data_IF_551391196065
#
_entry.id   IF_551391196065
#
_cell.length_a   1.000
_cell.length_b   1.000
_cell.length_c   1.000
_cell.angle_alpha   90.00
_cell.angle_beta   90.00
_cell.angle_gamma   90.00
#
_symmetry.space_group_name_H-M   'P 1'
#
loop_
_entity.id
_entity.type
_entity.pdbx_description
1 polymer ?
#
# COMPACT_ATOMS: atom_id res chain seq x y z
N UNK A 1 19.65 5.22 13.72
CA UNK A 1 18.64 5.43 13.61
C UNK A 1 17.92 6.23 12.71
N UNK A 2 17.18 6.27 11.83
CA UNK A 2 16.77 7.00 10.93
C UNK A 2 15.01 7.83 11.75
N UNK A 3 15.24 8.78 11.59
CA UNK A 3 14.05 9.04 12.85
C UNK A 3 12.99 9.20 11.51
N UNK A 4 11.78 8.35 12.49
CA UNK A 4 10.49 7.94 11.30
C UNK A 4 9.91 9.45 11.08
N UNK A 5 9.51 9.55 10.04
CA UNK A 5 9.02 10.98 8.77
C UNK A 5 7.59 10.82 9.42
N UNK A 6 6.68 11.37 9.10
CA UNK A 6 5.47 11.27 9.01
C UNK A 6 5.13 11.29 7.87
N UNK A 7 4.55 10.19 7.43
CA UNK A 7 4.26 9.87 6.10
C UNK A 7 5.30 9.05 5.47
N UNK A 8 6.18 8.53 6.23
CA UNK A 8 7.32 8.03 5.49
C UNK A 8 6.90 6.33 4.78
N UNK A 9 6.08 5.96 5.07
CA UNK A 9 5.05 4.91 4.90
C UNK A 9 3.77 4.89 3.57
N UNK A 10 3.58 6.21 3.44
CA UNK A 10 2.89 6.20 2.31
C UNK A 10 2.72 6.01 0.87
N UNK A 11 1.71 5.20 0.51
CA UNK A 11 2.26 4.90 -0.89
C UNK A 11 1.38 5.46 -1.98
N UNK A 12 1.78 6.34 -2.82
CA UNK A 12 1.02 7.13 -3.83
C UNK A 12 0.42 6.02 -4.95
N UNK A 13 -0.61 6.16 -5.72
CA UNK A 13 -1.47 5.24 -6.33
C UNK A 13 -2.00 6.56 -7.70
N UNK A 14 -2.51 5.89 -8.91
CA UNK A 14 -3.25 6.40 -9.37
C UNK A 14 -4.26 5.50 -10.00
N UNK A 15 -5.68 5.95 -9.16
CA UNK A 15 -7.21 5.12 -8.95
C UNK A 15 -8.29 6.06 -10.16
N UNK A 16 -8.63 5.42 -10.88
CA UNK A 16 -9.80 6.00 -12.11
C UNK A 16 -8.62 7.60 -12.45
N UNK A 17 -7.80 7.68 -12.95
CA UNK A 17 -6.81 8.72 -13.39
C UNK A 17 -6.58 9.70 -12.56
N UNK A 18 -6.75 10.08 -10.75
CA UNK A 18 -6.69 10.51 -10.21
C UNK A 18 -5.85 10.32 -8.78
N UNK A 19 -4.77 11.02 -8.45
CA UNK A 19 -4.00 10.70 -7.49
C UNK A 19 -4.25 10.77 -6.55
N UNK A 20 -4.05 9.65 -5.49
CA UNK A 20 -4.42 8.91 -4.50
C UNK A 20 -3.42 8.75 -3.39
N UNK A 21 -3.50 8.11 -2.31
CA UNK A 21 -2.30 7.48 -1.50
C UNK A 21 -2.79 7.17 -0.25
N UNK A 22 -2.22 5.94 -0.36
CA UNK A 22 -2.32 4.65 0.73
C UNK A 22 -1.38 5.25 2.04
N UNK A 23 -2.65 5.15 3.06
CA UNK A 23 -1.89 5.61 4.69
C UNK A 23 -2.05 4.68 5.24
N UNK A 24 -0.63 3.72 5.55
CA UNK A 24 -0.02 3.15 7.03
C UNK A 24 -0.63 3.12 8.27
N UNK A 25 -2.03 2.63 8.97
CA UNK A 25 -2.51 2.65 9.75
C UNK A 25 -3.18 1.22 10.32
N UNK A 26 -2.58 1.00 11.63
CA UNK A 26 -3.12 -0.03 12.51
C UNK A 26 -4.16 -0.93 12.20
N UNK A 27 -5.68 0.33 11.92
CA UNK A 27 -6.57 -0.84 11.35
C UNK A 27 -6.48 -1.27 10.62
N UNK A 28 -5.77 -0.43 9.50
CA UNK A 28 -5.65 -0.88 8.01
C UNK A 28 -5.13 -2.34 8.20
N UNK A 29 -3.62 -2.99 8.90
CA UNK A 29 -3.00 -3.55 8.89
C UNK A 29 -4.03 -5.02 9.47
N UNK A 30 -4.62 -4.62 11.15
CA UNK A 30 -5.77 -5.57 11.50
C UNK A 30 -6.80 -6.06 10.84
N UNK A 31 -6.75 -5.09 9.91
CA UNK A 31 -8.25 -5.33 9.70
C UNK A 31 -7.80 -6.33 7.76
N UNK A 32 -6.74 -5.89 7.16
CA UNK A 32 -6.45 -7.21 6.06
C UNK A 32 -5.77 -8.13 6.65
N UNK A 33 -5.34 -8.71 7.47
CA UNK A 33 -4.84 -9.53 8.24
C UNK A 33 -6.01 -10.52 9.07
N UNK A 34 -7.19 -9.80 9.26
CA UNK A 34 -8.57 -10.69 9.57
C UNK A 34 -8.73 -11.52 8.17
N UNK A 35 -9.25 -10.38 7.23
CA UNK A 35 -9.41 -11.22 6.13
C UNK A 35 -9.01 -11.93 5.37
N UNK A 36 -7.68 -11.89 5.22
CA UNK A 36 -7.23 -12.85 4.04
C UNK A 36 -6.13 -13.68 4.73
N UNK A 37 -6.25 -14.05 6.31
CA UNK A 37 -5.49 -15.04 6.96
C UNK A 37 -4.13 -14.12 7.22
N UNK A 38 -3.91 -13.31 7.54
CA UNK A 38 -2.55 -12.60 7.74
C UNK A 38 -1.91 -12.10 6.69
N UNK A 39 -1.05 -11.02 6.62
CA UNK A 39 -0.91 -9.99 5.53
C UNK A 39 0.22 -10.98 4.39
N UNK A 40 0.44 -11.87 4.91
CA UNK A 40 1.20 -12.69 3.95
C UNK A 40 0.25 -13.74 3.24
N UNK A 41 -0.78 -13.61 3.26
CA UNK A 41 -2.20 -14.33 2.44
C UNK A 41 -2.45 -12.78 1.67
N UNK A 42 -2.89 -11.25 2.10
CA UNK A 42 -2.88 -10.76 1.06
C UNK A 42 -2.15 -10.59 0.30
N UNK A 43 -0.90 -10.30 0.26
CA UNK A 43 0.77 -10.47 -0.23
C UNK A 43 0.28 -11.59 -1.57
N UNK A 44 -0.05 -12.66 -1.76
CA UNK A 44 -0.48 -13.88 -2.04
C UNK A 44 -1.76 -13.08 -2.80
N UNK A 45 -2.47 -13.10 -2.32
CA UNK A 45 -4.06 -13.01 -3.26
C UNK A 45 -3.74 -11.21 -4.02
N UNK A 46 -3.37 -10.46 -3.50
CA UNK A 46 -2.83 -9.60 -4.49
C UNK A 46 -1.92 -9.69 -5.65
N UNK A 47 -0.72 -10.79 -5.73
CA UNK A 47 0.38 -11.60 -6.39
C UNK A 47 -0.50 -12.21 -7.40
N UNK A 48 -1.80 -12.98 -7.22
CA UNK A 48 -2.13 -13.33 -8.28
C UNK A 48 -3.47 -12.70 -8.86
N UNK A 49 -3.58 -11.47 -8.56
CA UNK A 49 -4.80 -10.26 -9.58
C UNK A 49 -5.67 -10.71 -8.59
N UNK A 50 -6.14 -10.89 -7.87
CA UNK A 50 -7.33 -11.01 -6.59
C UNK A 50 -8.05 -9.82 -6.71
N UNK A 51 -9.01 -9.19 -7.20
CA UNK A 51 -9.75 -8.40 -7.70
C UNK A 51 -10.12 -7.97 -6.09
N UNK A 52 -10.78 -8.45 -5.12
CA UNK A 52 -11.50 -8.17 -3.89
C UNK A 52 -10.26 -8.04 -2.88
N UNK A 53 -9.15 -8.67 -3.09
CA UNK A 53 -8.09 -8.31 -1.92
C UNK A 53 -7.29 -6.86 -2.47
N UNK A 54 -7.15 -6.71 -3.87
CA UNK A 54 -7.03 -5.37 -3.99
C UNK A 54 -8.17 -4.14 -3.92
N UNK A 55 -8.95 -4.32 -3.85
CA UNK A 55 -9.95 -3.14 -3.56
C UNK A 55 -10.15 -3.41 -1.94
N UNK A 56 -10.22 -4.44 -1.65
CA UNK A 56 -10.01 -4.15 0.66
C UNK A 56 -8.64 -3.42 0.79
N UNK A 57 -7.41 -4.06 -0.22
CA UNK A 57 -6.24 -3.04 0.55
C UNK A 57 -6.33 -2.03 -0.01
N UNK A 58 -6.99 -1.64 -1.17
CA UNK A 58 -7.09 0.06 -1.25
C UNK A 58 -8.10 0.63 -0.46
N UNK A 59 -9.29 0.37 -0.24
CA UNK A 59 -10.20 0.90 0.59
C UNK A 59 -9.49 1.39 1.37
N UNK A 60 -8.91 0.46 2.44
CA UNK A 60 -8.34 0.59 4.05
C UNK A 60 -7.43 1.38 3.90
N UNK A 61 -6.24 1.28 2.71
CA UNK A 61 -5.78 1.73 2.74
C UNK A 61 -5.99 3.78 2.20
N UNK A 62 -7.05 3.83 1.67
CA UNK A 62 -7.25 5.53 1.51
C UNK A 62 -8.13 5.46 3.08
N UNK A 63 -8.36 4.99 3.79
CA UNK A 63 -9.04 5.28 5.05
C UNK A 63 -10.96 5.14 4.88
N UNK A 64 -11.08 4.77 3.77
CA UNK A 64 -12.67 5.47 3.31
C UNK A 64 -13.90 4.73 3.76
N UNK A 65 -14.81 5.43 4.21
CA UNK A 65 -15.97 5.14 4.62
C UNK A 65 -17.17 5.11 4.14
N UNK A 66 -18.25 4.15 3.75
CA UNK A 66 -19.85 4.74 3.36
C UNK A 66 -19.95 4.54 2.13
N UNK A 67 -20.50 6.25 1.36
CA UNK A 67 -20.67 5.87 -0.61
C UNK A 67 -19.22 6.02 -0.60
N UNK A 68 -18.18 6.69 -0.35
CA UNK A 68 -16.77 6.39 -0.86
C UNK A 68 -16.26 5.23 -1.20
N UNK A 69 -16.47 4.43 0.32
CA UNK A 69 -16.04 2.75 -0.25
C UNK A 69 -16.51 2.07 -1.39
N UNK A 70 -17.82 2.34 -1.46
CA UNK A 70 -18.68 1.79 -2.40
C UNK A 70 -18.04 2.26 -3.55
N UNK A 71 -17.62 3.25 -4.07
CA UNK A 71 -17.06 3.46 -5.28
C UNK A 71 -15.89 2.91 -5.81
N UNK A 72 -14.95 2.26 -4.82
CA UNK A 72 -13.51 1.90 -4.62
C UNK A 72 -13.51 0.36 -5.81
N UNK A 73 -14.30 -0.19 -5.97
CA UNK A 73 -14.11 -1.13 -6.82
C UNK A 73 -14.28 -0.77 -8.19
N UNK A 74 -15.38 0.05 -8.63
CA UNK A 74 -15.74 0.67 -9.83
C UNK A 74 -14.18 1.62 -10.55
N UNK A 75 -13.58 2.09 -9.41
CA UNK A 75 -12.02 3.17 -9.46
C UNK A 75 -11.00 1.66 -9.87
N UNK A 76 -10.88 0.62 -9.15
CA UNK A 76 -10.16 -0.50 -9.07
C UNK A 76 -10.22 -0.95 -10.75
N UNK A 77 -11.81 -1.20 -11.05
CA UNK A 77 -11.96 -1.61 -12.30
C UNK A 77 -11.37 -0.88 -13.81
N UNK A 78 -11.07 0.47 -13.27
CA UNK A 78 -11.03 1.27 -14.14
C UNK A 78 -9.70 1.28 -14.36
N UNK A 79 -9.10 1.64 -13.11
CA UNK A 79 -7.64 1.63 -13.47
C UNK A 79 -6.64 0.26 -13.74
N UNK A 80 -7.65 -0.60 -13.65
CA UNK A 80 -6.60 -2.32 -14.23
C UNK A 80 -6.00 -2.64 -13.01
N UNK A 81 -5.75 -4.55 -12.71
CA UNK A 81 -5.17 -4.54 -11.94
C UNK A 81 -3.58 -4.55 -11.81
N UNK A 82 -3.17 -4.22 -13.10
CA UNK A 82 -1.90 -4.83 -13.42
C UNK A 82 -0.95 -3.46 -13.34
N UNK A 83 -1.52 -2.03 -12.92
CA UNK A 83 -1.09 -0.93 -12.70
C UNK A 83 -1.13 -0.54 -10.83
N UNK A 84 -1.88 -1.23 -10.35
CA UNK A 84 -2.17 -1.18 -8.71
C UNK A 84 -1.53 -2.88 -8.04
N UNK A 85 -0.96 -3.92 -8.71
CA UNK A 85 -0.54 -4.91 -7.94
C UNK A 85 0.75 -4.39 -7.31
N UNK A 86 1.48 -3.37 -8.16
CA UNK A 86 2.65 -2.69 -7.21
C UNK A 86 3.06 -2.24 -6.17
N UNK A 87 2.21 -0.92 -6.27
CA UNK A 87 2.11 -0.20 -5.46
C UNK A 87 1.40 -1.00 -3.67
N UNK A 88 0.28 -1.33 -4.04
CA UNK A 88 -0.93 -2.59 -3.32
C UNK A 88 0.30 -3.43 -2.44
N UNK A 89 0.91 -3.86 -3.29
CA UNK A 89 2.44 -5.12 -2.72
C UNK A 89 3.14 -4.52 -2.10
N UNK A 90 3.77 -3.13 -2.28
CA UNK A 90 4.56 -2.40 -1.36
C UNK A 90 4.03 -1.62 0.06
N UNK A 91 2.56 -1.49 0.21
CA UNK A 91 1.77 -1.36 0.67
C UNK A 91 1.27 -2.21 2.24
N UNK A 92 1.11 -2.97 1.69
CA UNK A 92 1.10 -4.26 2.18
C UNK A 92 2.34 -5.19 3.13
N UNK A 93 3.50 -4.75 2.67
CA UNK A 93 5.04 -4.88 3.03
C UNK A 93 5.51 -3.84 3.95
N UNK A 94 4.81 -2.91 3.87
CA UNK A 94 5.29 -1.78 4.79
C UNK A 94 3.89 -1.59 5.90
N UNK A 95 2.94 -2.31 5.88
CA UNK A 95 2.17 -2.63 7.12
C UNK A 95 2.67 -3.84 7.63
N UNK A 96 3.56 -4.63 7.27
CA UNK A 96 3.90 -5.74 7.72
C UNK A 96 5.59 -5.30 8.56
N UNK A 97 6.12 -3.90 8.31
CA UNK A 97 6.96 -3.42 8.70
C UNK A 97 6.38 -2.61 10.07
N UNK A 98 4.86 -2.80 9.99
CA UNK A 98 4.58 -1.53 11.25
C UNK A 98 4.36 -0.58 10.52
N UNK A 99 4.17 -0.05 9.65
CA UNK A 99 3.64 0.99 8.61
C UNK A 99 4.95 2.12 8.29
N UNK A 100 5.97 1.55 8.60
CA UNK A 100 7.61 1.89 8.38
C UNK A 100 7.99 1.58 6.83
N UNK A 101 8.57 2.34 5.79
CA UNK A 101 9.54 2.08 4.90
C UNK A 101 10.20 0.91 4.76
N UNK A 102 10.48 -0.66 4.03
CA UNK A 102 11.56 -1.18 4.03
C UNK A 102 12.80 -0.63 4.07
N UNK A 103 13.73 -0.59 4.58
CA UNK A 103 14.63 0.13 4.40
C UNK A 103 15.70 -1.01 3.81
N UNK A 104 15.42 -0.90 2.16
CA UNK A 104 16.63 -1.72 1.45
C UNK A 104 17.95 -0.99 1.73
N UNK A 105 18.70 -2.15 2.45
CA UNK A 105 19.94 -1.35 2.37
C UNK A 105 20.58 -1.36 1.50
N UNK A 106 20.75 -0.19 0.97
CA UNK A 106 21.42 0.11 -0.85
C UNK A 106 20.98 1.61 -1.21
N UNK A 107 21.29 2.31 -0.07
CA UNK A 107 22.13 3.74 -0.69
C UNK A 107 23.68 3.71 -0.05
N UNK A 108 24.35 3.33 -0.43
CA UNK A 108 25.64 3.27 -0.36
C UNK A 108 25.98 4.58 -1.92
N UNK A 109 26.34 5.49 -1.88
CA UNK A 109 26.60 6.55 -2.89
C UNK A 109 26.05 7.75 -3.17
N UNK A 110 26.43 8.72 -2.18
CA UNK A 110 27.36 9.83 -2.40
C UNK A 110 27.43 10.38 -1.47
N UNK A 111 29.20 10.48 -1.11
CA UNK A 111 29.95 11.36 -0.30
C UNK A 111 30.59 12.48 -1.40
N UNK A 112 29.75 13.82 -1.64
CA UNK A 112 30.86 14.58 -2.10
C UNK A 112 31.29 15.94 -1.41
N UNK A 113 32.69 14.81 -0.96
CA UNK A 113 33.69 15.32 -0.22
C UNK A 113 35.01 15.14 -1.12
N UNK A 114 35.41 15.74 -1.42
CA UNK A 114 36.82 16.26 -2.14
C UNK A 114 37.18 16.43 -3.27
N UNK A 115 36.97 17.44 -3.67
CA UNK A 115 37.74 18.35 -5.04
C UNK A 115 38.13 19.51 -4.88
#
# INVERSE_FOLDING_TARGET
MAKATLGAGNVDITLDGEPAVLRPSLQAAQSISRQNGGISGAVRAVGQFDFDAIVSVVTLGLGVTGAEAKEIPNKVWKTGLTELVGPVSSFLTILANGGRPISTGGEEGEDPQNQ
#
